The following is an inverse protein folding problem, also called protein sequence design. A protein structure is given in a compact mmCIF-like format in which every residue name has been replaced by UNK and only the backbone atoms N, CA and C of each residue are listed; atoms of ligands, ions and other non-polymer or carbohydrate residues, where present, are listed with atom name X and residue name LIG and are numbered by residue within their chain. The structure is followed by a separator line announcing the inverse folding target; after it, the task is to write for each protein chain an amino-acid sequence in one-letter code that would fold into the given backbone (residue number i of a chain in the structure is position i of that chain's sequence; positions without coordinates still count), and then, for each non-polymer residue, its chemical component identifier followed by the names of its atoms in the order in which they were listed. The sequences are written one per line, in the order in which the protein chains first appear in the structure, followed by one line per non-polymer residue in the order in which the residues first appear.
data_IF_046686617567
#
_entry.id   IF_046686617567
#
_cell.length_a   1.000
_cell.length_b   1.000
_cell.length_c   1.000
_cell.angle_alpha   90.00
_cell.angle_beta   90.00
_cell.angle_gamma   90.00
#
_symmetry.space_group_name_H-M   'P 1'
#
loop_
_entity.id
_entity.type
_entity.pdbx_description
1 polymer ?
#
# COMPACT_ATOMS: atom_id res chain seq x y z
N UNK A 1 5.23 -2.01 -1.24
CA UNK A 1 3.81 -1.73 -0.82
C UNK A 1 2.97 -1.64 -1.53
N UNK A 2 1.60 -2.04 -1.60
CA UNK A 2 0.70 -1.23 -2.87
C UNK A 2 0.97 0.11 -2.90
N UNK A 3 0.61 0.90 -1.84
CA UNK A 3 0.89 2.43 -1.90
C UNK A 3 1.82 3.02 -2.97
N UNK A 4 3.19 2.50 -2.92
CA UNK A 4 4.16 2.86 -3.26
C UNK A 4 3.95 2.01 -4.92
N UNK A 5 3.60 1.14 -5.47
CA UNK A 5 3.20 0.84 -6.96
C UNK A 5 2.35 1.33 -7.47
N UNK A 6 1.22 1.97 -6.97
CA UNK A 6 0.55 2.68 -7.16
C UNK A 6 0.79 4.38 -7.46
N UNK A 7 1.82 4.69 -6.62
CA UNK A 7 2.43 6.04 -6.74
C UNK A 7 3.65 5.59 -7.82
N UNK A 8 4.27 4.70 -8.24
CA UNK A 8 5.55 4.34 -9.47
C UNK A 8 4.30 4.78 -10.73
N UNK A 9 2.70 3.48 -10.46
CA UNK A 9 2.69 3.74 -11.63
C UNK A 9 1.46 5.07 -12.21
N UNK A 10 1.39 5.53 -11.40
CA UNK A 10 1.12 7.59 -11.40
C UNK A 10 2.19 8.15 -12.20
N UNK A 11 3.20 8.09 -11.44
CA UNK A 11 4.65 8.93 -12.06
C UNK A 11 5.29 7.91 -13.21
N UNK A 12 5.54 6.85 -13.58
CA UNK A 12 5.82 6.24 -15.03
C UNK A 12 4.91 6.00 -15.81
N UNK A 13 3.83 5.50 -15.56
CA UNK A 13 2.61 5.26 -16.36
C UNK A 13 2.49 3.71 -16.68
N UNK A 14 1.90 3.08 -16.86
CA UNK A 14 1.45 1.69 -17.02
C UNK A 14 2.33 0.89 -18.05
N UNK A 15 3.42 1.30 -18.72
CA UNK A 15 3.97 0.75 -19.63
C UNK A 15 4.64 0.52 -19.01
N UNK A 16 5.50 0.88 -17.84
CA UNK A 16 6.77 0.74 -16.91
C UNK A 16 6.60 -0.81 -16.44
N UNK A 17 7.42 -1.86 -16.32
CA UNK A 17 7.30 -2.86 -15.85
C UNK A 17 7.99 -2.50 -14.05
N UNK A 18 7.25 -3.03 -13.17
CA UNK A 18 7.52 -2.95 -12.03
C UNK A 18 7.96 -4.54 -11.46
N UNK A 19 8.86 -4.35 -10.14
CA UNK A 19 9.45 -5.31 -9.76
C UNK A 19 9.20 -5.41 -8.30
N UNK A 20 8.56 -5.88 -7.75
CA UNK A 20 8.14 -5.57 -6.24
C UNK A 20 9.60 -6.32 -5.52
N UNK A 21 9.95 -5.40 -3.84
CA UNK A 21 11.09 -5.68 -3.24
C UNK A 21 10.42 -6.24 -2.31
N UNK A 22 10.93 -6.86 -1.80
CA UNK A 22 11.10 -7.58 -0.06
C UNK A 22 11.02 -6.39 1.01
N UNK A 23 12.16 -5.31 0.65
CA UNK A 23 12.12 -4.01 2.09
C UNK A 23 12.48 -3.40 0.86
N UNK A 24 13.10 -1.72 2.03
CA UNK A 24 13.26 -0.66 1.66
C UNK A 24 14.99 -0.97 0.78
N UNK A 25 15.38 -1.53 1.38
CA UNK A 25 17.04 -1.71 1.36
C UNK A 25 17.30 -2.46 -0.19
N UNK A 26 16.17 -3.35 -0.16
CA UNK A 26 16.67 -4.36 -1.40
C UNK A 26 16.53 -3.23 -2.80
N UNK A 27 15.80 -1.83 -2.73
CA UNK A 27 15.13 -1.19 -3.49
C UNK A 27 16.52 -0.33 -3.62
N UNK A 28 16.78 0.31 -3.12
CA UNK A 28 18.33 0.56 -3.20
C UNK A 28 19.35 0.15 -3.93
N UNK A 29 19.47 -1.79 -3.35
CA UNK A 29 20.39 -2.59 -4.08
C UNK A 29 20.40 -2.47 -5.46
N UNK A 30 18.99 -3.00 -5.35
CA UNK A 30 18.71 -2.90 -6.92
C UNK A 30 18.88 -2.07 -7.93
N UNK A 31 18.63 -0.79 -7.10
CA UNK A 31 18.88 0.54 -8.34
C UNK A 31 20.26 0.78 -8.49
N UNK A 32 21.12 0.54 -7.05
CA UNK A 32 22.46 0.83 -7.37
C UNK A 32 23.57 -0.28 -8.50
N UNK A 33 22.78 -1.68 -8.23
CA UNK A 33 23.65 -2.68 -8.79
C UNK A 33 23.13 -2.58 -10.07
N UNK A 34 22.04 -1.80 -11.09
CA UNK A 34 21.47 -1.50 -12.08
C UNK A 34 20.84 -2.69 -12.51
N UNK A 35 20.07 -3.57 -11.57
CA UNK A 35 18.78 -4.06 -11.86
C UNK A 35 17.40 -3.46 -12.25
N UNK A 36 17.45 -2.33 -11.52
CA UNK A 36 16.01 -1.62 -11.97
C UNK A 36 16.81 0.04 -12.15
N UNK A 37 16.68 0.45 -12.89
CA UNK A 37 16.84 1.90 -13.69
C UNK A 37 16.11 2.69 -12.10
N UNK A 38 15.01 2.53 -11.70
CA UNK A 38 14.62 3.24 -10.92
C UNK A 38 13.94 2.86 -9.58
N UNK A 39 13.89 3.40 -8.38
CA UNK A 39 12.89 3.27 -7.66
C UNK A 39 12.25 3.99 -6.59
N UNK A 40 10.91 3.60 -5.72
CA UNK A 40 10.16 4.37 -5.57
C UNK A 40 10.41 3.73 -3.79
N UNK A 41 10.48 4.81 -3.55
CA UNK A 41 10.90 5.16 -1.59
C UNK A 41 10.02 5.97 -1.31
N UNK A 42 9.97 5.25 -0.12
CA UNK A 42 9.18 6.22 1.11
C UNK A 42 9.78 7.20 1.92
N UNK A 43 9.70 8.54 2.55
CA UNK A 43 10.33 8.96 3.09
C UNK A 43 9.80 9.62 4.57
N UNK A 44 8.34 9.80 4.24
CA UNK A 44 7.59 10.40 5.13
C UNK A 44 6.19 10.48 5.27
N UNK A 45 5.58 10.32 6.31
CA UNK A 45 4.13 9.79 6.52
C UNK A 45 3.53 10.40 7.27
N UNK A 46 2.25 11.05 7.57
CA UNK A 46 1.91 12.22 7.98
C UNK A 46 1.05 12.18 9.61
N UNK A 47 1.07 10.76 9.62
CA UNK A 47 0.80 9.73 10.45
C UNK A 47 2.26 9.41 11.57
N UNK A 48 2.66 8.34 11.05
CA UNK A 48 3.98 8.10 11.53
C UNK A 48 5.53 8.78 11.62
N UNK A 49 5.38 9.97 10.80
CA UNK A 49 6.39 10.80 10.42
C UNK A 49 7.78 10.00 9.57
N UNK A 50 8.56 10.37 10.14
CA UNK A 50 9.60 10.20 8.94
C UNK A 50 10.03 8.69 8.91
N UNK A 51 10.33 8.17 8.02
CA UNK A 51 10.53 6.54 7.51
C UNK A 51 12.68 6.69 7.61
N UNK A 52 12.79 6.62 8.80
CA UNK A 52 14.28 6.60 9.01
C UNK A 52 14.84 5.20 8.26
N UNK A 53 14.63 4.55 8.10
CA UNK A 53 15.24 3.19 6.99
C UNK A 53 15.72 3.68 5.93
N UNK A 54 14.88 4.96 5.36
CA UNK A 54 14.93 5.26 4.28
C UNK A 54 15.89 6.61 3.62
N UNK A 55 16.38 7.06 5.18
CA UNK A 55 17.04 8.33 5.34
C UNK A 55 18.94 7.95 5.28
N UNK A 56 18.83 6.19 6.31
CA UNK A 56 19.95 5.82 6.52
C UNK A 56 20.40 4.95 5.05
N UNK A 57 19.54 4.74 4.60
CA UNK A 57 20.17 3.65 3.29
C UNK A 57 20.66 4.92 2.38
N UNK A 58 19.90 6.07 1.98
CA UNK A 58 20.25 7.26 1.36
C UNK A 58 22.11 7.96 1.82
N UNK A 59 22.35 7.23 3.27
CA UNK A 59 23.46 7.85 3.64
C UNK A 59 24.94 6.38 3.20
N UNK A 60 23.98 5.11 3.05
CA UNK A 60 24.90 3.81 2.92
C UNK A 60 25.30 3.84 0.93
N UNK A 61 23.84 4.76 0.06
CA UNK A 61 23.93 4.38 -1.25
C UNK A 61 24.30 5.35 -2.02
N UNK A 62 24.75 5.38 -2.75
CA UNK A 62 25.20 6.64 -3.81
C UNK A 62 23.87 6.77 -5.23
N UNK A 63 23.03 7.29 -4.94
CA UNK A 63 21.82 7.40 -5.62
C UNK A 63 21.31 8.79 -5.55
N UNK A 64 20.40 9.13 -6.31
CA UNK A 64 20.02 11.17 -6.33
C UNK A 64 18.15 10.23 -6.37
N UNK A 65 18.04 11.54 -6.35
CA UNK A 65 16.38 12.13 -5.67
C UNK A 65 15.94 12.80 -7.42
N UNK A 66 14.98 12.13 -8.28
CA UNK A 66 14.39 12.20 -9.51
C UNK A 66 13.23 13.41 -9.32
N UNK A 67 12.89 12.82 -8.28
CA UNK A 67 11.33 13.22 -8.25
C UNK A 67 10.87 13.19 -7.12
N UNK A 68 9.94 13.80 -6.35
CA UNK A 68 8.55 13.73 -5.18
C UNK A 68 7.51 13.80 -5.72
N UNK A 69 6.85 12.65 -4.82
CA UNK A 69 5.61 12.52 -4.65
C UNK A 69 5.24 12.78 -3.57
N UNK A 70 3.50 13.13 -3.71
CA UNK A 70 2.72 12.58 -2.34
C UNK A 70 1.83 11.89 -3.07
N UNK A 71 1.24 10.82 -2.21
CA UNK A 71 0.44 10.17 -2.13
C UNK A 71 -0.87 10.34 -0.90
N UNK A 72 -1.91 10.42 -1.32
CA UNK A 72 -3.02 10.13 -0.14
C UNK A 72 -3.26 8.59 -0.17
N UNK A 73 -2.94 8.53 1.55
CA UNK A 73 -3.74 7.31 1.97
C UNK A 73 -4.93 6.98 2.21
N UNK A 74 -5.51 6.53 1.35
CA UNK A 74 -7.06 6.12 1.64
C UNK A 74 -7.59 5.09 1.36
N UNK A 75 -8.22 4.12 2.76
CA UNK A 75 -8.04 2.82 2.42
C UNK A 75 -9.81 2.57 1.98
N UNK A 76 -10.27 1.40 1.83
CA UNK A 76 -11.48 1.13 1.29
C UNK A 76 -11.78 -0.17 1.43
N UNK A 77 -12.39 -1.02 1.41
CA UNK A 77 -13.69 -2.52 2.43
C UNK A 77 -13.52 -3.13 0.54
N UNK A 78 -12.68 -3.83 0.30
CA UNK A 78 -12.98 -4.66 -0.82
C UNK A 78 -13.75 -5.95 -0.78
N UNK A 79 -14.44 -6.20 -1.39
CA UNK A 79 -14.86 -7.82 -1.28
C UNK A 79 -16.54 -7.64 -2.55
N UNK A 80 -16.42 -9.25 -3.03
CA UNK A 80 -17.45 -9.62 -3.14
C UNK A 80 -18.64 -9.56 -2.82
N UNK A 81 -18.82 -9.53 -1.49
CA UNK A 81 -19.82 -10.18 -0.90
C UNK A 81 -20.97 -8.67 -1.35
N UNK A 82 -22.50 -8.55 -1.17
CA UNK A 82 -23.42 -8.04 -1.99
C UNK A 82 -23.94 -7.02 -0.98
N UNK A 83 -23.53 -7.49 0.37
CA UNK A 83 -23.95 -5.68 1.31
C UNK A 83 -22.85 -5.72 2.30
N UNK A 84 -22.60 -4.84 3.09
CA UNK A 84 -21.77 -4.83 4.60
C UNK A 84 -22.39 -6.09 5.51
N UNK A 85 -23.19 -6.13 5.69
CA UNK A 85 -24.16 -6.78 6.38
C UNK A 85 -23.89 -8.73 6.26
N UNK A 86 -23.37 -8.61 4.81
CA UNK A 86 -23.17 -10.40 4.70
C UNK A 86 -21.64 -10.21 5.00
N UNK A 87 -20.62 -9.63 5.02
CA UNK A 87 -19.09 -10.17 5.47
C UNK A 87 -19.10 -10.59 6.81
N UNK A 88 -18.44 -11.37 6.43
CA UNK A 88 -18.54 -12.23 8.16
C UNK A 88 -16.65 -12.16 8.17
N UNK A 89 -15.83 -12.08 7.38
CA UNK A 89 -14.23 -11.81 7.93
C UNK A 89 -13.63 -10.48 7.16
N UNK A 90 -12.89 -10.19 7.96
CA UNK A 90 -12.07 -8.69 6.93
C UNK A 90 -10.32 -9.62 7.18
N UNK A 91 -9.57 -9.47 6.11
CA UNK A 91 -8.46 -9.68 6.33
C UNK A 91 -7.66 -8.35 5.83
N UNK A 92 -6.39 -8.35 6.09
CA UNK A 92 -5.91 -6.87 6.35
C UNK A 92 -4.27 -7.37 6.96
N UNK A 93 -3.36 -6.17 6.29
CA UNK A 93 -2.02 -6.15 6.92
C UNK A 93 -2.49 -5.65 7.94
N UNK A 94 -1.68 -5.76 9.20
CA UNK A 94 -1.79 -4.90 10.77
C UNK A 94 -2.04 -3.82 10.97
N UNK A 95 -1.31 -2.59 9.88
CA UNK A 95 -0.71 -1.33 10.02
C UNK A 95 -2.95 -0.79 9.20
N UNK A 96 -2.81 -0.96 8.33
CA UNK A 96 -4.73 -1.06 7.78
C UNK A 96 -5.40 -1.13 9.18
N UNK A 97 -5.25 -2.64 8.95
CA UNK A 97 -6.57 -2.83 10.36
C UNK A 97 -6.79 -1.87 11.32
N UNK A 98 -5.48 -1.62 12.34
CA UNK A 98 -5.32 -0.67 13.11
C UNK A 98 -5.41 1.10 12.54
N UNK A 99 -5.95 1.22 11.48
CA UNK A 99 -5.80 2.59 10.94
C UNK A 99 -7.72 2.78 10.43
N UNK A 100 -8.19 1.47 10.58
CA UNK A 100 -9.49 1.52 10.75
C UNK A 100 -10.31 0.81 11.79
N UNK A 101 -9.60 0.74 12.72
CA UNK A 101 -10.51 -0.14 14.01
C UNK A 101 -11.68 0.40 14.11
N UNK A 102 -11.77 1.72 14.45
CA UNK A 102 -12.78 2.25 14.82
C UNK A 102 -14.08 2.01 13.90
N UNK A 103 -13.83 2.34 12.35
CA UNK A 103 -14.89 2.22 11.10
C UNK A 103 -15.43 0.82 11.48
N UNK A 104 -13.92 -0.45 11.67
CA UNK A 104 -14.85 -1.54 11.61
C UNK A 104 -15.89 -2.20 13.12
N UNK A 105 -15.31 -1.22 13.91
CA UNK A 105 -16.44 -1.68 15.17
C UNK A 105 -17.68 -1.26 14.87
N UNK A 106 -17.81 -0.20 14.42
CA UNK A 106 -18.75 0.88 14.07
C UNK A 106 -20.10 0.42 13.13
N UNK A 107 -18.96 -0.23 11.68
CA UNK A 107 -20.43 -0.94 11.00
C UNK A 107 -19.80 -2.41 11.08
N UNK A 108 -18.64 -3.38 10.96
CA UNK A 108 -18.74 -4.25 10.80
C UNK A 108 -18.01 -5.39 12.65
N UNK A 109 -19.06 -5.01 13.53
CA UNK A 109 -18.72 -5.10 14.97
C UNK A 109 -18.88 -6.60 15.18
N UNK A 110 -19.77 -7.45 14.16
CA UNK A 110 -19.88 -8.81 14.25
C UNK A 110 -18.28 -9.78 13.62
N UNK A 111 -17.86 -9.06 12.53
CA UNK A 111 -17.09 -9.61 11.66
C UNK A 111 -15.46 -9.98 12.85
N UNK A 112 -15.19 -10.87 12.10
CA UNK A 112 -13.52 -11.56 12.46
C UNK A 112 -12.80 -10.79 12.02
N UNK A 113 -11.53 -9.94 12.14
CA UNK A 113 -10.68 -9.28 12.09
C UNK A 113 -9.00 -10.34 11.93
N UNK A 114 -8.94 -10.72 10.93
CA UNK A 114 -7.74 -11.54 10.64
C UNK A 114 -6.46 -10.83 9.69
N UNK A 115 -5.42 -10.51 10.38
CA UNK A 115 -4.47 -9.75 10.44
C UNK A 115 -3.65 -11.24 9.15
N UNK A 116 -3.25 -10.49 8.25
CA UNK A 116 -2.14 -11.20 7.19
C UNK A 116 -1.39 -10.49 6.93
N UNK A 117 0.32 -10.93 5.94
CA UNK A 117 1.27 -10.91 5.88
C UNK A 117 1.61 -9.35 4.98
N UNK A 118 0.30 -9.23 3.83
CA UNK A 118 0.18 -8.35 2.70
C UNK A 118 -1.18 -7.75 2.25
N UNK A 119 -1.55 -6.36 1.82
CA UNK A 119 -2.81 -5.88 1.38
C UNK A 119 -3.09 -6.94 0.10
N UNK A 120 -1.82 -7.34 -0.61
CA UNK A 120 -2.41 -8.01 -1.75
C UNK A 120 -2.92 -9.28 -1.20
N UNK A 121 -1.89 -9.66 -0.09
CA UNK A 121 -2.42 -11.40 0.21
C UNK A 121 -4.21 -11.24 1.00
N UNK A 122 -4.37 -10.00 1.77
CA UNK A 122 -5.74 -10.17 1.96
C UNK A 122 -6.74 -10.05 0.94
N UNK A 123 -6.71 -9.15 -0.11
CA UNK A 123 -7.51 -8.95 -1.64
C UNK A 123 -7.30 -10.35 -1.85
N UNK A 124 -6.31 -10.94 -2.13
CA UNK A 124 -6.52 -12.21 -2.61
C UNK A 124 -7.39 -13.18 -1.97
N UNK A 125 -7.43 -13.39 -0.68
CA UNK A 125 -8.37 -14.19 0.25
C UNK A 125 -9.58 -14.03 0.07
N UNK A 126 -9.80 -12.48 0.47
CA UNK A 126 -11.40 -11.74 -0.17
C UNK A 126 -11.83 -12.42 -1.12
N UNK A 127 -11.25 -12.19 -2.44
CA UNK A 127 -11.44 -12.74 -3.80
C UNK A 127 -12.04 -14.23 -3.99
N UNK A 128 -11.53 -15.02 -3.22
CA UNK A 128 -11.82 -16.71 -3.03
C UNK A 128 -13.03 -16.87 -1.89
N UNK A 129 -13.09 -15.65 -1.31
CA UNK A 129 -14.44 -16.09 -0.19
C UNK A 129 -15.52 -14.96 -0.48
N UNK A 130 -16.64 -15.50 -0.46
CA UNK A 130 -18.06 -14.63 -1.07
C UNK A 130 -18.67 -14.04 0.32
N UNK A 131 -18.32 -14.08 1.50
CA UNK A 131 -18.49 -13.45 2.47
C UNK A 131 -17.10 -12.66 3.16
N UNK A 132 -15.77 -12.46 2.39
CA UNK A 132 -15.12 -11.92 2.77
C UNK A 132 -14.60 -10.61 2.38
N UNK A 133 -13.90 -9.75 3.43
CA UNK A 133 -13.37 -8.45 2.63
C UNK A 133 -11.84 -8.38 3.04
N UNK A 134 -11.68 -7.26 2.33
CA UNK A 134 -10.36 -7.08 2.81
C UNK A 134 -9.91 -5.04 2.62
N UNK A 135 -8.83 -4.85 3.50
CA UNK A 135 -9.09 -3.31 3.37
C UNK A 135 -7.69 -3.18 2.68
N UNK A 136 -7.79 -2.08 1.51
CA UNK A 136 -6.93 -1.78 0.21
C UNK A 136 -7.44 -0.40 -0.01
N UNK A 137 -6.04 -0.40 -0.96
CA UNK A 137 -6.62 0.44 -1.92
C UNK A 137 -7.64 0.30 -3.01
N UNK A 138 -8.48 1.21 -3.68
CA UNK A 138 -9.42 1.20 -4.30
C UNK A 138 -9.16 0.60 -5.56
N UNK A 139 -8.16 0.70 -6.48
CA UNK A 139 -7.67 0.29 -7.28
C UNK A 139 -7.14 -1.32 -7.56
N UNK A 140 -6.85 -1.84 -6.40
CA UNK A 140 -6.68 -3.42 -6.35
C UNK A 140 -8.25 -3.94 -6.43
N UNK A 141 -9.01 -3.46 -6.39
CA UNK A 141 -10.65 -3.76 -6.68
C UNK A 141 -10.41 -4.63 -8.14
N UNK A 142 -10.23 -3.77 -8.99
CA UNK A 142 -9.77 -3.75 -10.11
C UNK A 142 -8.95 -4.55 -10.98
N UNK A 143 -8.04 -5.00 -10.42
CA UNK A 143 -6.59 -5.91 -10.22
C UNK A 143 -7.22 -7.58 -10.02
N UNK A 144 -8.39 -7.40 -9.13
CA UNK A 144 -8.62 -8.08 -8.44
C UNK A 144 -10.10 -9.38 -8.36
N UNK A 145 -10.84 -8.02 -9.09
CA UNK A 145 -12.59 -8.70 -9.50
C UNK A 145 -13.07 -8.34 -8.34
N UNK A 146 -12.94 -7.58 -7.18
CA UNK A 146 -13.47 -7.42 -6.21
C UNK A 146 -14.35 -6.28 -6.17
N UNK A 147 -15.27 -5.88 -5.88
CA UNK A 147 -16.13 -4.48 -5.37
C UNK A 147 -15.68 -3.86 -4.26
N UNK A 148 -16.21 -2.93 -4.38
CA UNK A 148 -16.20 -1.50 -2.90
C UNK A 148 -16.95 -1.54 -2.62
N UNK A 149 -16.96 -2.00 -1.09
CA UNK A 149 -18.82 -1.52 -0.44
C UNK A 149 -18.29 -0.58 0.27
N UNK A 150 -17.04 -0.01 0.91
CA UNK A 150 -16.88 1.40 1.39
C UNK A 150 -15.65 2.14 0.83
N UNK A 151 -15.52 3.26 0.83
CA UNK A 151 -14.31 4.27 0.88
C UNK A 151 -13.99 4.81 2.17
N UNK A 152 -13.29 5.16 1.74
CA UNK A 152 -12.70 6.35 3.30
C UNK A 152 -12.63 5.54 4.46
N UNK A 153 -12.69 4.45 4.47
CA UNK A 153 -12.75 3.92 6.08
C UNK A 153 -11.55 4.26 7.20
N UNK A 154 -10.65 4.87 6.86
CA UNK A 154 -9.39 5.45 7.70
C UNK A 154 -10.42 5.98 8.89
N UNK A 155 -10.02 5.54 10.43
CA UNK A 155 -9.99 6.59 11.61
C UNK A 155 -9.95 8.11 11.36
N UNK A 156 -8.54 8.88 10.92
CA UNK A 156 -7.92 9.43 10.68
C UNK A 156 -8.20 10.46 9.22
N UNK A 157 -8.74 10.89 9.06
CA UNK A 157 -8.62 11.31 6.99
C UNK A 157 -7.72 12.37 7.00
N UNK A 158 -7.15 12.22 6.13
CA UNK A 158 -6.05 13.31 5.49
C UNK A 158 -4.56 12.81 5.53
N UNK A 159 -4.45 11.45 6.05
CA UNK A 159 -2.99 10.96 5.55
C UNK A 159 -2.45 10.97 4.48
N UNK A 160 -1.00 11.32 4.09
CA UNK A 160 -0.15 11.23 2.88
C UNK A 160 0.87 10.42 3.48
N UNK A 161 1.24 9.87 2.16
CA UNK A 161 2.84 9.81 2.64
C UNK A 161 3.75 10.39 1.14
N UNK A 162 4.65 10.59 1.21
CA UNK A 162 5.48 10.89 0.20
C UNK A 162 6.69 10.50 0.23
N UNK A 163 6.84 9.86 -1.30
CA UNK A 163 7.54 9.13 -1.94
C UNK A 163 8.88 9.92 -2.91
N UNK A 164 9.90 9.51 -2.99
CA UNK A 164 10.47 9.80 -4.27
C UNK A 164 10.96 9.03 -5.03
N UNK A 165 11.24 9.16 -5.92
CA UNK A 165 11.76 8.49 -7.29
C UNK A 165 13.19 8.39 -7.04
N UNK A 166 13.88 7.33 -7.20
CA UNK A 166 15.68 7.27 -6.66
C UNK A 166 15.91 6.98 -7.82
N UNK A 167 17.32 6.91 -8.79
CA UNK A 167 17.99 6.70 -9.56
C UNK A 167 19.39 6.20 -9.36
N UNK A 168 20.43 6.00 -10.14
CA UNK A 168 21.81 5.78 -9.94
C UNK A 168 22.46 7.16 -9.92
N UNK A 169 23.51 7.15 -9.12
CA UNK A 169 24.27 8.30 -9.58
C UNK A 169 24.87 8.50 -10.81
N UNK A 170 24.62 9.30 -11.69
CA UNK A 170 24.60 9.63 -13.03
C UNK A 170 26.14 9.65 -13.20
N UNK A 171 26.89 8.60 -13.69
CA UNK A 171 28.85 9.23 -14.03
C UNK A 171 28.77 10.27 -14.42
#
# INVERSE_FOLDING_TARGET
GTFSYFAGVEYLGHAASFHPCGDIAQIFEEVCSGQCELGVVPLENSLQGTVGVSFDLFLKHEVFIQAELFSRISHCLLSNAPTLAAVRTVYSHPQPLAQCGGWLRAHLPGAALIPVESTAAAAQRAANQPDAAAIGHGKLADMLGLGVLARRIEDEPGNWTRFVIIGPKSA
#
